data_IF_495199968949
#
_entry.id   IF_495199968949
#
_cell.length_a   1.000
_cell.length_b   1.000
_cell.length_c   1.000
_cell.angle_alpha   90.00
_cell.angle_beta   90.00
_cell.angle_gamma   90.00
#
_symmetry.space_group_name_H-M   'P 1'
#
loop_
_entity.id
_entity.type
_entity.pdbx_description
1 polymer ?
#
# COMPACT_ATOMS: atom_id res chain seq x y z
N UNK A 1 0.31 9.68 -25.34
CA UNK A 1 0.14 10.67 -24.31
C UNK A 1 -1.29 10.67 -23.65
N UNK A 2 -1.45 10.16 -22.29
CA UNK A 2 -2.41 10.08 -21.54
C UNK A 2 -2.07 11.44 -20.97
N UNK A 3 -3.19 12.17 -21.41
CA UNK A 3 -3.71 14.11 -20.98
C UNK A 3 -3.75 13.77 -19.24
N UNK A 4 -2.73 14.43 -18.43
CA UNK A 4 -2.96 14.30 -17.27
C UNK A 4 -4.51 15.07 -16.66
N UNK A 5 -4.82 15.63 -17.43
CA UNK A 5 -6.29 16.26 -16.51
C UNK A 5 -7.55 14.96 -16.43
N UNK A 6 -7.04 14.03 -17.47
CA UNK A 6 -8.14 12.97 -17.23
C UNK A 6 -7.84 11.74 -16.22
N UNK A 7 -6.38 11.45 -16.11
CA UNK A 7 -5.78 10.52 -14.95
C UNK A 7 -6.29 11.23 -13.62
N UNK A 8 -6.29 12.63 -13.40
CA UNK A 8 -6.54 13.71 -12.20
C UNK A 8 -8.07 12.92 -11.99
N UNK A 9 -8.91 13.12 -13.08
CA UNK A 9 -10.33 13.82 -12.61
C UNK A 9 -10.73 11.90 -12.51
N UNK A 10 -10.30 11.12 -12.68
CA UNK A 10 -10.46 9.54 -12.45
C UNK A 10 -10.49 9.25 -11.40
N UNK A 11 -9.03 9.12 -10.91
CA UNK A 11 -8.73 9.25 -9.56
C UNK A 11 -9.40 10.31 -8.33
N UNK A 12 -10.07 11.86 -8.69
CA UNK A 12 -10.51 12.24 -7.81
C UNK A 12 -11.41 11.65 -6.94
N UNK A 13 -12.24 10.88 -7.79
CA UNK A 13 -13.57 10.33 -7.32
C UNK A 13 -12.96 9.17 -6.23
N UNK A 14 -12.14 8.44 -6.37
CA UNK A 14 -11.66 7.64 -5.66
C UNK A 14 -11.11 8.50 -4.00
N UNK A 15 -10.55 9.48 -4.23
CA UNK A 15 -10.51 10.71 -2.72
C UNK A 15 -11.62 10.72 -1.90
N UNK A 16 -12.77 10.66 -2.21
CA UNK A 16 -13.85 10.49 -1.64
C UNK A 16 -14.26 9.13 -0.96
N UNK A 17 -14.21 8.47 -1.86
CA UNK A 17 -14.66 7.13 -1.92
C UNK A 17 -14.45 6.04 -1.07
N UNK A 18 -12.61 6.50 -0.99
CA UNK A 18 -11.72 5.64 0.24
C UNK A 18 -12.03 5.71 1.10
N UNK A 19 -11.89 7.29 1.54
CA UNK A 19 -12.75 7.93 2.60
C UNK A 19 -13.86 7.22 3.49
N UNK A 20 -14.89 6.77 2.90
CA UNK A 20 -16.34 6.33 3.61
C UNK A 20 -15.84 4.66 3.92
N UNK A 21 -15.36 4.31 2.09
CA UNK A 21 -15.15 2.93 2.52
C UNK A 21 -14.26 2.12 3.65
N UNK A 22 -13.42 2.92 4.17
CA UNK A 22 -12.39 2.38 5.16
C UNK A 22 -13.08 2.90 6.77
N UNK A 23 -14.06 3.90 6.78
CA UNK A 23 -14.74 3.89 7.92
C UNK A 23 -16.04 3.24 7.61
N UNK A 24 -16.56 2.80 6.84
CA UNK A 24 -18.03 1.89 6.75
C UNK A 24 -17.04 0.99 7.27
N UNK A 25 -16.16 -0.03 6.90
CA UNK A 25 -15.46 -1.24 7.13
C UNK A 25 -14.92 -1.20 8.81
N UNK A 26 -14.68 -0.43 9.49
CA UNK A 26 -14.64 0.13 10.59
C UNK A 26 -12.86 -0.25 10.51
N UNK A 27 -12.28 0.71 9.84
CA UNK A 27 -10.73 0.05 9.70
C UNK A 27 -10.04 1.09 10.70
N UNK A 28 -10.84 2.29 10.95
CA UNK A 28 -10.58 3.26 11.61
C UNK A 28 -10.74 2.71 13.21
N UNK A 29 -11.15 1.76 13.70
CA UNK A 29 -12.38 1.30 15.28
C UNK A 29 -11.21 1.44 15.99
N UNK A 30 -10.05 0.99 15.65
CA UNK A 30 -8.29 1.38 16.62
C UNK A 30 -7.73 2.14 16.77
N UNK A 31 -8.29 3.50 15.53
CA UNK A 31 -7.45 4.57 15.67
C UNK A 31 -8.45 5.37 16.09
N UNK A 32 -7.89 6.71 17.21
CA UNK A 32 -8.57 7.60 18.15
C UNK A 32 -8.83 8.93 16.89
N UNK A 33 -9.28 8.73 16.15
CA UNK A 33 -9.84 9.29 14.78
C UNK A 33 -11.66 9.52 14.70
N UNK A 34 -11.43 10.66 14.68
CA UNK A 34 -12.93 11.08 14.51
C UNK A 34 -13.55 10.78 13.52
N UNK A 35 -15.01 10.73 12.89
CA UNK A 35 -16.01 10.61 12.11
C UNK A 35 -15.31 11.66 11.24
N UNK A 36 -15.32 12.91 11.39
CA UNK A 36 -15.46 13.66 10.62
C UNK A 36 -13.78 14.08 10.14
N UNK A 37 -12.40 13.69 10.68
CA UNK A 37 -11.39 13.26 9.96
C UNK A 37 -11.15 11.92 9.57
N UNK A 38 -12.04 11.13 9.84
CA UNK A 38 -12.06 9.62 8.74
C UNK A 38 -12.70 9.79 7.53
N UNK A 39 -13.48 10.55 7.05
CA UNK A 39 -14.42 10.84 6.01
C UNK A 39 -13.95 12.07 5.11
N UNK A 40 -12.61 12.68 5.50
CA UNK A 40 -12.35 14.01 5.07
C UNK A 40 -11.42 13.39 3.46
N UNK A 41 -11.97 13.79 2.53
CA UNK A 41 -11.00 13.52 1.41
C UNK A 41 -10.07 13.41 1.11
N UNK A 42 -9.00 12.27 0.73
CA UNK A 42 -7.63 12.48 0.43
C UNK A 42 -7.00 13.56 -0.28
N UNK A 43 -5.67 14.40 -0.09
CA UNK A 43 -5.00 15.22 -0.50
C UNK A 43 -4.40 14.25 -2.11
N UNK A 44 -4.51 13.82 -3.20
CA UNK A 44 -4.36 13.77 -4.55
C UNK A 44 -3.38 14.23 -5.03
N UNK A 45 -2.43 13.70 -5.44
CA UNK A 45 -0.94 13.95 -5.53
C UNK A 45 -0.01 12.98 -6.78
N UNK A 46 -0.23 13.71 -7.76
CA UNK A 46 0.80 12.86 -8.63
C UNK A 46 1.90 13.48 -8.88
N UNK A 47 2.56 11.96 -8.44
CA UNK A 47 3.85 11.77 -8.47
C UNK A 47 5.14 11.29 -9.87
N UNK A 48 5.38 12.46 -10.67
CA UNK A 48 6.07 12.29 -11.83
C UNK A 48 7.39 11.42 -11.99
N UNK A 49 7.59 10.83 -12.91
CA UNK A 49 8.66 10.12 -13.43
C UNK A 49 9.03 8.89 -12.26
N UNK A 50 8.26 8.39 -11.89
CA UNK A 50 8.41 7.10 -10.97
C UNK A 50 9.31 6.08 -12.12
N UNK A 51 9.87 5.21 -11.64
CA UNK A 51 9.88 4.20 -12.56
C UNK A 51 8.50 3.07 -13.62
N UNK A 52 8.81 3.17 -14.59
CA UNK A 52 7.30 2.57 -15.77
C UNK A 52 7.91 1.03 -15.59
N UNK A 53 6.49 0.16 -15.23
CA UNK A 53 6.80 -1.11 -15.76
C UNK A 53 6.48 -1.35 -16.94
N UNK A 54 7.73 -2.11 -17.62
CA UNK A 54 7.49 -2.46 -19.25
C UNK A 54 6.71 -3.60 -19.54
N UNK A 55 6.55 -4.66 -18.62
CA UNK A 55 6.27 -5.90 -19.15
C UNK A 55 4.93 -6.17 -18.40
N UNK A 56 4.21 -7.29 -18.52
CA UNK A 56 2.84 -7.27 -17.78
C UNK A 56 3.32 -8.75 -16.64
N UNK A 57 2.51 -8.06 -15.56
CA UNK A 57 2.27 -9.11 -14.21
C UNK A 57 3.24 -8.31 -13.26
N UNK A 58 3.99 -7.17 -13.26
CA UNK A 58 5.01 -7.30 -11.82
C UNK A 58 4.11 -5.66 -11.44
N UNK A 59 3.07 -5.52 -11.91
CA UNK A 59 2.88 -4.15 -10.82
C UNK A 59 2.67 -3.85 -9.85
N UNK A 60 2.22 -5.38 -8.87
CA UNK A 60 2.75 -4.82 -7.38
C UNK A 60 4.15 -4.75 -7.05
N UNK A 61 4.90 -6.01 -7.44
CA UNK A 61 6.13 -5.39 -7.34
C UNK A 61 6.91 -3.95 -7.12
N UNK A 62 6.69 -3.12 -8.17
CA UNK A 62 6.97 -1.72 -8.31
C UNK A 62 6.06 -0.88 -7.18
N UNK A 63 4.71 -1.57 -6.95
CA UNK A 63 3.64 -0.85 -6.09
C UNK A 63 4.58 -1.03 -4.61
N UNK A 64 5.13 -2.11 -4.14
CA UNK A 64 6.00 -2.58 -2.79
C UNK A 64 6.86 -1.69 -2.63
N UNK A 65 8.02 -1.07 -4.14
CA UNK A 65 9.22 -0.47 -3.93
C UNK A 65 8.62 1.17 -4.08
N UNK A 66 7.84 1.22 -4.45
CA UNK A 66 7.39 3.06 -4.37
C UNK A 66 7.26 3.03 -3.04
N UNK A 67 6.03 2.42 -2.39
CA UNK A 67 5.75 2.45 -0.66
C UNK A 67 6.76 1.94 0.29
N UNK A 68 7.89 1.69 0.14
CA UNK A 68 9.33 1.40 0.54
C UNK A 68 9.95 2.62 1.00
N UNK A 69 9.85 3.37 -0.43
CA UNK A 69 11.00 4.81 -0.86
C UNK A 69 9.91 5.97 -0.01
N UNK A 70 8.82 5.85 -0.56
CA UNK A 70 7.83 6.34 0.34
C UNK A 70 8.12 6.74 1.70
N UNK A 71 7.90 5.83 2.49
CA UNK A 71 7.41 5.24 3.76
C UNK A 71 9.04 5.82 4.61
N UNK A 72 10.45 5.27 3.45
CA UNK A 72 11.39 5.42 3.95
C UNK A 72 11.94 7.34 3.73
N UNK A 73 11.08 7.88 3.32
CA UNK A 73 11.04 9.37 2.38
C UNK A 73 12.15 9.46 1.17
N UNK A 74 12.60 8.68 0.79
CA UNK A 74 13.96 8.65 -0.01
C UNK A 74 13.27 8.30 -1.80
N UNK A 75 11.84 9.50 -2.08
CA UNK A 75 11.61 8.99 -3.46
C UNK A 75 12.92 9.75 -4.39
N UNK A 76 13.57 10.67 -3.89
CA UNK A 76 14.97 11.21 -4.52
C UNK A 76 15.92 10.59 -5.04
N UNK A 77 16.51 9.23 -4.20
CA UNK A 77 16.92 8.40 -4.20
C UNK A 77 16.86 6.83 -5.41
N UNK A 78 15.65 7.20 -5.89
CA UNK A 78 15.03 6.17 -6.41
C UNK A 78 15.38 5.85 -7.54
N UNK A 79 15.94 4.70 -7.92
CA UNK A 79 16.72 3.95 -9.10
C UNK A 79 15.45 4.07 -10.66
N UNK A 80 16.17 4.61 -11.19
CA UNK A 80 15.27 4.94 -12.70
C UNK A 80 14.25 3.93 -13.55
N UNK A 81 15.17 2.19 -12.84
CA UNK A 81 14.36 1.09 -13.31
C UNK A 81 14.87 0.10 -11.91
N UNK A 82 14.20 -0.96 -11.62
CA UNK A 82 14.51 -1.50 -11.22
C UNK A 82 14.49 -3.36 -11.57
N UNK A 83 15.80 -4.26 -10.77
CA UNK A 83 15.82 -5.40 -10.94
C UNK A 83 14.79 -6.32 -10.41
N UNK A 84 13.67 -5.94 -11.20
CA UNK A 84 12.53 -6.83 -10.84
C UNK A 84 12.89 -7.85 -10.64
N UNK A 85 13.55 -9.37 -11.61
CA UNK A 85 13.71 -10.54 -10.69
C UNK A 85 14.42 -10.76 -9.33
N UNK A 86 15.25 -10.02 -9.19
CA UNK A 86 15.87 -9.90 -7.73
C UNK A 86 14.78 -9.19 -6.45
N UNK A 87 14.37 -8.20 -6.82
CA UNK A 87 13.23 -7.62 -6.41
C UNK A 87 12.54 -8.82 -5.41
N UNK A 88 12.11 -9.79 -6.78
CA UNK A 88 11.10 -10.89 -6.81
C UNK A 88 11.35 -12.08 -5.93
N UNK A 89 12.77 -12.52 -5.94
CA UNK A 89 13.75 -13.17 -5.23
C UNK A 89 13.50 -13.31 -3.60
N UNK A 90 14.19 -11.93 -3.40
CA UNK A 90 13.92 -11.20 -2.09
C UNK A 90 12.69 -11.35 -1.51
N UNK A 91 11.71 -10.85 -2.23
CA UNK A 91 10.60 -10.53 -1.52
C UNK A 91 9.84 -11.94 -1.21
N UNK A 92 10.23 -13.04 -2.00
CA UNK A 92 9.58 -14.24 -1.49
C UNK A 92 10.22 -15.11 -0.62
N UNK A 93 11.60 -14.92 -0.65
CA UNK A 93 12.39 -15.07 0.29
C UNK A 93 12.21 -14.16 1.74
N UNK A 94 11.86 -12.86 2.17
CA UNK A 94 11.00 -12.31 3.13
C UNK A 94 10.18 -13.12 3.69
N UNK A 95 9.15 -12.99 2.84
CA UNK A 95 7.94 -14.04 2.92
C UNK A 95 7.92 -15.23 3.79
N UNK A 96 8.83 -15.77 3.03
CA UNK A 96 8.90 -17.63 3.81
C UNK A 96 9.71 -17.26 4.82
N UNK A 97 10.76 -16.59 5.06
CA UNK A 97 11.53 -16.29 6.26
C UNK A 97 10.51 -15.82 7.88
N UNK A 98 9.48 -15.22 7.27
CA UNK A 98 7.92 -14.72 8.01
C UNK A 98 7.44 -15.54 8.49
N UNK A 99 6.67 -16.45 7.17
CA UNK A 99 5.87 -17.65 7.67
C UNK A 99 6.84 -18.69 8.36
N UNK A 100 8.34 -18.83 8.08
CA UNK A 100 8.86 -20.07 9.11
C UNK A 100 9.03 -19.40 10.56
N UNK A 101 9.35 -18.02 11.07
CA UNK A 101 9.16 -17.66 12.19
C UNK A 101 7.95 -17.85 12.73
N UNK A 102 6.29 -17.47 12.54
CA UNK A 102 5.16 -17.54 12.94
C UNK A 102 5.04 -19.35 12.89
N UNK A 103 5.62 -19.60 12.15
CA UNK A 103 5.21 -21.54 11.88
C UNK A 103 6.17 -22.12 13.60
N UNK A 104 7.12 -21.76 13.43
CA UNK A 104 8.34 -22.36 14.74
C UNK A 104 7.95 -21.73 15.75
N UNK A 105 7.72 -20.24 15.86
CA UNK A 105 8.30 -19.53 17.13
C UNK A 105 7.08 -18.98 17.88
N UNK A 106 5.68 -18.92 16.81
CA UNK A 106 3.97 -18.48 17.62
C UNK A 106 4.45 -17.05 17.60
N UNK A 107 5.19 -16.44 16.91
CA UNK A 107 6.02 -15.07 16.49
C UNK A 107 4.57 -14.49 16.67
N UNK A 108 3.75 -13.91 17.66
CA UNK A 108 2.64 -13.37 17.37
C UNK A 108 2.63 -11.45 17.20
N UNK A 109 2.64 -11.55 16.55
CA UNK A 109 2.97 -9.46 15.51
C UNK A 109 1.27 -9.24 16.02
N UNK A 110 2.37 -8.01 17.06
CA UNK A 110 1.12 -7.10 17.06
C UNK A 110 -0.21 -7.03 16.66
N UNK A 111 -0.04 -6.80 15.02
CA UNK A 111 -1.04 -6.16 14.33
C UNK A 111 -1.88 -7.16 13.30
N UNK A 112 -2.94 -8.28 13.57
CA UNK A 112 -3.04 -8.97 12.85
C UNK A 112 -4.67 -8.07 12.32
N UNK A 113 -4.23 -6.92 12.24
CA UNK A 113 -5.42 -6.01 11.75
C UNK A 113 -5.87 -5.03 12.90
N UNK A 114 -5.87 -5.43 13.84
CA UNK A 114 -6.92 -5.43 15.19
C UNK A 114 -7.04 -6.64 15.75
N UNK A 115 -7.20 -7.87 15.09
CA UNK A 115 -8.08 -8.96 15.63
C UNK A 115 -9.44 -9.48 15.06
N UNK A 116 -10.39 -7.93 14.92
CA UNK A 116 -11.46 -8.58 15.11
C UNK A 116 -12.47 -8.38 13.65
N UNK A 117 -12.08 -8.81 12.54
CA UNK A 117 -12.82 -8.85 11.00
C UNK A 117 -13.17 -10.40 11.25
N UNK A 118 -13.16 -11.28 11.84
CA UNK A 118 -13.64 -12.33 11.54
C UNK A 118 -14.00 -13.51 13.30
N UNK A 119 -14.08 -12.74 14.73
CA UNK A 119 -14.54 -13.35 15.77
C UNK A 119 -15.38 -13.27 15.61
N UNK A 120 -16.41 -14.05 14.64
CA UNK A 120 -17.73 -14.57 14.35
C UNK A 120 -17.44 -16.30 15.05
N UNK A 121 -18.29 -16.05 16.92
CA UNK A 121 -18.80 -17.39 17.23
C UNK A 121 -18.00 -18.52 17.62
#
# INVERSE_FOLDING_TARGET
MVKKPVVLEAVQAFSVMIPHLLYNTRFFDCKNITEQEALKPLVVKLVPKLPQQKNDGDCEIYVIKYVEYFINKMLKEMPKAFNIAQVRKYLATQLYVYAKKKQVENYNTDNDWCQRMFDKT
#
